data_IF_426071471266
#
_entry.id   IF_426071471266
#
_cell.length_a   1.000
_cell.length_b   1.000
_cell.length_c   1.000
_cell.angle_alpha   90.00
_cell.angle_beta   90.00
_cell.angle_gamma   90.00
#
_symmetry.space_group_name_H-M   'P 1'
#
loop_
_entity.id
_entity.type
_entity.pdbx_description
1 polymer ?
#
# COMPACT_ATOMS: atom_id res chain seq x y z
N UNK A 1 3.62 -12.25 -15.76
CA UNK A 1 2.41 -12.37 -14.42
C UNK A 1 1.78 -10.97 -14.81
N UNK A 2 0.61 -10.67 -14.49
CA UNK A 2 -0.35 -8.88 -15.26
C UNK A 2 -0.46 -8.63 -13.94
N UNK A 3 -0.09 -7.28 -13.43
CA UNK A 3 -0.71 -6.85 -12.42
C UNK A 3 -1.25 -5.10 -12.90
N UNK A 4 -2.61 -5.01 -11.88
CA UNK A 4 -3.23 -3.46 -12.38
C UNK A 4 -2.80 -2.33 -11.29
N UNK A 5 -1.77 -1.75 -11.64
CA UNK A 5 -1.39 -0.35 -10.34
C UNK A 5 -2.45 0.90 -10.50
N UNK A 6 -3.51 0.77 -9.07
CA UNK A 6 -4.10 1.82 -9.09
C UNK A 6 -3.35 3.29 -8.53
N UNK A 7 -3.33 4.50 -9.21
CA UNK A 7 -2.35 4.97 -8.82
C UNK A 7 -2.90 6.83 -8.40
N UNK A 8 -2.52 7.88 -7.88
CA UNK A 8 -2.70 9.17 -7.99
C UNK A 8 -3.48 9.45 -7.08
N UNK A 9 -3.55 11.21 -6.97
CA UNK A 9 -3.82 12.12 -5.68
C UNK A 9 -3.05 12.92 -5.45
N UNK A 10 -2.92 13.90 -4.11
CA UNK A 10 -2.59 14.64 -3.78
C UNK A 10 -1.24 14.24 -2.93
N UNK A 11 0.00 15.40 -2.88
CA UNK A 11 1.12 15.58 -2.12
C UNK A 11 2.16 14.35 -2.35
N UNK A 12 2.00 13.92 -2.73
CA UNK A 12 2.90 12.69 -3.24
C UNK A 12 3.49 12.63 -5.16
N UNK A 13 4.62 12.50 -5.46
CA UNK A 13 4.42 12.56 -6.81
C UNK A 13 4.75 11.17 -7.36
N UNK A 14 3.40 10.72 -7.57
CA UNK A 14 2.96 9.39 -8.24
C UNK A 14 3.12 9.41 -9.84
N UNK A 15 3.37 10.37 -10.73
CA UNK A 15 3.59 10.50 -11.47
C UNK A 15 4.98 9.79 -12.12
N UNK A 16 6.06 9.93 -10.75
CA UNK A 16 7.75 9.56 -11.03
C UNK A 16 7.48 8.21 -10.25
N UNK A 17 6.49 8.26 -8.86
CA UNK A 17 6.90 7.38 -8.23
C UNK A 17 5.99 5.72 -8.75
N UNK A 18 4.95 5.88 -9.22
CA UNK A 18 4.04 4.63 -9.70
C UNK A 18 4.66 4.30 -10.61
N UNK A 19 5.33 4.66 -12.10
CA UNK A 19 6.26 3.79 -12.80
C UNK A 19 7.55 3.51 -12.30
N UNK A 20 8.21 4.07 -11.44
CA UNK A 20 9.49 3.49 -10.71
C UNK A 20 8.66 2.13 -9.86
N UNK A 21 7.70 1.99 -9.18
CA UNK A 21 7.25 1.07 -9.53
C UNK A 21 6.88 -0.16 -10.17
N UNK A 22 6.45 -0.22 -11.18
CA UNK A 22 6.05 -0.72 -12.19
C UNK A 22 7.22 -1.21 -12.76
N UNK A 23 8.31 -0.17 -12.73
CA UNK A 23 9.81 -0.83 -13.04
C UNK A 23 10.40 -2.41 -12.03
N UNK A 24 10.17 -2.00 -10.79
CA UNK A 24 10.54 -2.70 -10.13
C UNK A 24 9.99 -4.00 -9.86
N UNK A 25 8.44 -4.14 -10.27
CA UNK A 25 8.07 -5.62 -10.60
C UNK A 25 8.50 -6.16 -12.12
N UNK A 26 8.62 -5.29 -12.98
CA UNK A 26 9.40 -5.43 -14.27
C UNK A 26 10.60 -6.72 -13.87
N UNK A 27 11.35 -6.05 -12.86
CA UNK A 27 12.43 -6.85 -12.76
C UNK A 27 12.54 -8.22 -12.21
N UNK A 28 11.01 -8.66 -11.54
CA UNK A 28 10.47 -9.83 -11.38
C UNK A 28 9.27 -10.58 -11.87
N UNK A 29 9.19 -10.14 -12.85
CA UNK A 29 8.39 -10.58 -14.48
C UNK A 29 7.07 -10.16 -13.86
N UNK A 30 6.79 -9.21 -13.74
CA UNK A 30 5.47 -8.45 -13.90
C UNK A 30 4.84 -7.38 -15.01
N UNK A 31 3.96 -7.77 -15.75
CA UNK A 31 3.82 -6.13 -16.62
C UNK A 31 2.59 -5.44 -15.66
N UNK A 32 3.42 -4.14 -15.81
CA UNK A 32 2.02 -3.33 -14.70
C UNK A 32 0.88 -2.47 -16.12
N UNK A 33 0.04 -2.49 -15.70
CA UNK A 33 -0.71 -1.04 -16.24
C UNK A 33 -1.08 -0.71 -15.13
N UNK A 34 -0.98 0.66 -15.64
CA UNK A 34 -0.66 1.98 -14.51
C UNK A 34 -2.19 2.63 -15.29
N UNK A 35 -2.84 3.28 -13.83
CA UNK A 35 -3.98 3.80 -14.56
C UNK A 35 -4.86 4.95 -13.12
N UNK A 36 -4.80 5.83 -13.23
CA UNK A 36 -5.25 6.92 -11.95
C UNK A 36 -7.01 6.66 -11.93
N UNK A 37 -7.77 6.50 -12.82
CA UNK A 37 -8.81 6.08 -13.10
C UNK A 37 -9.17 4.91 -12.07
N UNK A 38 -9.46 5.27 -10.64
CA UNK A 38 -9.28 3.79 -10.34
C UNK A 38 -11.16 2.86 -10.52
N UNK A 39 -11.82 3.95 -10.69
CA UNK A 39 -13.41 3.29 -11.01
C UNK A 39 -13.27 2.50 -12.03
N UNK A 40 -12.67 2.88 -13.16
CA UNK A 40 -11.99 2.11 -14.70
C UNK A 40 -11.06 0.78 -14.41
N UNK A 41 -10.26 1.15 -13.42
CA UNK A 41 -9.39 0.16 -13.20
C UNK A 41 -10.22 -1.12 -12.85
N UNK A 42 -11.02 -0.49 -11.25
CA UNK A 42 -11.58 -1.54 -10.67
C UNK A 42 -12.37 -2.45 -11.71
N UNK A 43 -12.75 -1.92 -12.31
CA UNK A 43 -14.20 -2.63 -13.40
C UNK A 43 -13.69 -3.81 -14.34
N UNK A 44 -12.24 -3.72 -14.47
CA UNK A 44 -11.55 -4.48 -14.97
C UNK A 44 -11.17 -6.06 -14.52
N UNK A 45 -11.54 -5.89 -13.48
CA UNK A 45 -11.34 -6.70 -12.33
C UNK A 45 -12.18 -8.18 -13.16
N UNK A 46 -13.29 -8.15 -12.72
CA UNK A 46 -14.23 -8.47 -13.65
C UNK A 46 -13.67 -9.30 -14.53
N UNK A 47 -13.82 -8.59 -15.51
CA UNK A 47 -13.72 -9.02 -17.24
C UNK A 47 -11.90 -9.60 -18.14
N UNK A 48 -11.11 -9.05 -17.37
CA UNK A 48 -9.43 -9.31 -17.33
C UNK A 48 -9.04 -10.07 -16.44
N UNK A 49 -8.05 -11.08 -17.13
CA UNK A 49 -7.35 -11.60 -15.63
C UNK A 49 -6.06 -10.83 -15.29
N UNK A 50 -6.04 -10.26 -14.27
CA UNK A 50 -4.70 -9.73 -13.13
C UNK A 50 -4.35 -11.13 -12.70
N UNK A 51 -2.94 -11.64 -12.25
CA UNK A 51 -2.22 -11.71 -10.99
C UNK A 51 -2.77 -11.15 -9.47
N UNK A 52 -2.46 -10.11 -9.95
CA UNK A 52 -1.86 -8.50 -8.59
C UNK A 52 -2.66 -7.29 -8.96
N UNK A 53 -3.11 -6.97 -8.09
CA UNK A 53 -3.42 -5.43 -8.04
C UNK A 53 -3.08 -4.91 -7.21
N UNK A 54 -2.54 -3.28 -7.52
CA UNK A 54 -1.61 -3.13 -6.43
C UNK A 54 -2.46 -1.46 -6.09
N UNK A 55 -2.70 -0.89 -5.24
CA UNK A 55 -3.06 0.17 -4.36
C UNK A 55 -1.98 1.31 -4.25
N UNK A 56 -1.60 1.70 -4.88
CA UNK A 56 -0.20 3.04 -4.45
C UNK A 56 -0.79 4.63 -5.20
N UNK A 57 -1.76 4.95 -4.44
CA UNK A 57 -3.16 6.29 -4.29
C UNK A 57 -3.08 6.98 -3.08
N UNK A 58 -3.58 7.86 -3.37
CA UNK A 58 -3.84 8.77 -2.26
C UNK A 58 -5.56 9.33 -2.72
N UNK A 59 -6.44 8.47 -2.30
CA UNK A 59 -7.88 8.98 -2.76
C UNK A 59 -9.06 8.56 -1.97
N UNK A 60 -9.75 9.72 -0.97
CA UNK A 60 -10.27 9.23 0.45
C UNK A 60 -11.67 10.51 -0.47
N UNK A 61 -12.53 10.27 0.83
CA UNK A 61 -14.00 11.43 0.02
C UNK A 61 -13.40 12.68 0.64
N UNK A 62 -11.58 13.34 1.36
CA UNK A 62 -11.82 14.71 1.31
C UNK A 62 -12.47 14.94 2.71
N UNK A 63 -13.56 14.50 3.19
CA UNK A 63 -14.48 15.13 3.97
C UNK A 63 -13.88 15.89 5.45
N UNK A 64 -12.80 15.39 5.67
CA UNK A 64 -12.09 15.63 7.42
C UNK A 64 -11.41 16.74 7.60
N UNK A 65 -11.61 17.74 6.72
CA UNK A 65 -10.68 18.68 6.72
C UNK A 65 -10.95 20.00 5.49
N UNK A 66 -11.43 21.63 5.85
CA UNK A 66 -11.76 22.91 5.23
C UNK A 66 -10.08 22.67 4.02
N UNK A 67 -8.42 22.27 4.33
CA UNK A 67 -7.30 22.39 3.54
C UNK A 67 -7.52 21.06 2.56
N UNK A 68 -8.47 20.38 2.43
CA UNK A 68 -8.56 19.52 1.45
C UNK A 68 -9.79 20.13 0.07
N UNK A 69 -10.97 20.92 0.74
CA UNK A 69 -11.52 21.42 -0.42
C UNK A 69 -11.16 21.99 -1.57
N UNK A 70 -10.06 22.38 -1.96
CA UNK A 70 -9.37 23.05 -3.20
C UNK A 70 -9.41 21.82 -3.90
N UNK A 71 -9.18 20.34 -3.29
CA UNK A 71 -8.41 19.19 -4.49
C UNK A 71 -10.01 17.76 -4.46
N UNK A 72 -10.80 18.44 -3.82
CA UNK A 72 -12.01 17.78 -3.49
C UNK A 72 -12.56 17.16 -5.27
N UNK A 73 -12.94 18.22 -6.19
CA UNK A 73 -13.60 18.63 -7.32
C UNK A 73 -12.94 17.44 -8.38
N UNK A 74 -11.09 17.60 -7.81
CA UNK A 74 -10.77 16.75 -9.02
C UNK A 74 -10.36 15.47 -8.31
N UNK A 75 -10.08 14.91 -7.24
CA UNK A 75 -9.56 13.94 -6.20
C UNK A 75 -10.14 13.16 -5.06
N UNK A 76 -11.26 14.11 -4.58
CA UNK A 76 -12.24 13.11 -3.71
C UNK A 76 -12.71 12.14 -4.53
N UNK A 77 -12.92 10.55 -3.79
CA UNK A 77 -13.41 9.81 -4.48
C UNK A 77 -13.87 8.65 -3.07
N UNK A 78 -15.10 8.71 -3.65
CA UNK A 78 -16.15 7.54 -3.09
C UNK A 78 -16.29 6.36 -3.91
N UNK A 79 -15.44 4.91 -3.67
CA UNK A 79 -15.97 3.93 -4.52
C UNK A 79 -17.48 3.38 -4.71
N UNK A 80 -17.63 2.99 -5.82
CA UNK A 80 -18.89 2.58 -6.60
C UNK A 80 -19.28 1.18 -5.41
N UNK A 81 -20.47 0.42 -5.10
CA UNK A 81 -21.06 -0.52 -5.03
C UNK A 81 -20.09 -1.99 -5.60
N UNK A 82 -20.36 -1.57 -7.17
CA UNK A 82 -19.90 -2.32 -7.96
C UNK A 82 -18.03 -2.68 -7.54
N UNK A 83 -17.37 -1.35 -7.90
CA UNK A 83 -16.36 -1.44 -7.54
C UNK A 83 -15.49 -1.82 -5.89
N UNK A 84 -16.34 -1.58 -5.45
CA UNK A 84 -15.96 -2.32 -3.58
C UNK A 84 -16.23 -3.88 -4.00
N UNK A 85 -17.45 -4.51 -4.62
CA UNK A 85 -17.23 -5.77 -4.50
C UNK A 85 -16.52 -6.35 -5.72
N UNK A 86 -16.20 -6.29 -7.04
CA UNK A 86 -15.19 -6.15 -7.78
C UNK A 86 -13.67 -6.40 -6.99
N UNK A 87 -13.03 -5.89 -6.03
CA UNK A 87 -11.77 -5.49 -5.65
C UNK A 87 -12.01 -6.80 -4.70
N UNK A 88 -13.68 -6.43 -3.66
CA UNK A 88 -13.39 -7.36 -2.51
C UNK A 88 -13.15 -9.05 -3.00
N UNK A 89 -13.97 -9.46 -4.27
CA UNK A 89 -14.11 -10.59 -4.51
C UNK A 89 -12.73 -10.83 -5.20
N UNK A 90 -12.18 -10.26 -5.94
CA UNK A 90 -10.97 -10.66 -6.84
C UNK A 90 -9.61 -10.79 -5.38
N UNK A 91 -9.91 -10.11 -4.58
CA UNK A 91 -8.86 -10.61 -3.12
C UNK A 91 -9.33 -11.94 -2.35
N UNK A 92 -10.87 -12.24 -2.11
CA UNK A 92 -11.52 -13.29 -1.32
C UNK A 92 -11.46 -14.21 -2.23
N UNK A 93 -11.29 -14.27 -4.00
CA UNK A 93 -11.12 -15.37 -4.40
C UNK A 93 -9.91 -15.85 -5.08
N UNK A 94 -8.70 -15.48 -4.25
CA UNK A 94 -7.38 -15.78 -4.68
C UNK A 94 -6.24 -14.68 -4.96
N UNK A 95 -7.09 -13.72 -5.94
CA UNK A 95 -5.94 -12.40 -5.85
C UNK A 95 -4.88 -12.00 -5.15
N UNK A 96 -3.74 -11.18 -5.40
CA UNK A 96 -2.61 -11.04 -4.54
C UNK A 96 -2.78 -9.32 -5.13
N UNK A 97 -2.88 -8.28 -3.65
CA UNK A 97 -3.26 -7.46 -2.98
C UNK A 97 -1.79 -7.05 -2.58
N UNK A 98 -1.63 -5.65 -2.58
CA UNK A 98 0.00 -4.67 -2.50
C UNK A 98 -0.66 -3.72 -2.87
N UNK A 99 -0.97 -3.00 -1.02
CA UNK A 99 -1.48 -2.12 -1.04
C UNK A 99 -0.13 -0.93 0.11
N UNK A 100 0.31 0.28 -0.92
CA UNK A 100 1.09 0.62 -0.61
C UNK A 100 1.04 2.21 -0.09
N UNK A 101 1.48 2.38 0.90
CA UNK A 101 2.41 3.54 1.83
C UNK A 101 0.78 4.38 1.72
N UNK A 102 0.16 5.37 1.09
CA UNK A 102 -1.15 6.38 1.37
C UNK A 102 -2.33 5.13 1.45
N UNK A 103 -1.97 3.59 0.56
CA UNK A 103 -3.33 3.25 0.86
C UNK A 103 -4.48 2.87 2.03
N UNK A 104 -3.79 2.81 3.16
CA UNK A 104 -4.26 2.90 4.57
C UNK A 104 -5.50 4.23 4.84
N UNK A 105 -4.93 5.61 4.18
CA UNK A 105 -5.97 6.61 3.63
C UNK A 105 -7.16 6.47 2.76
N UNK A 106 -6.64 5.49 2.02
CA UNK A 106 -7.88 5.53 0.77
C UNK A 106 -9.20 4.91 1.29
N UNK A 107 -10.20 5.41 0.39
CA UNK A 107 -11.53 4.48 0.60
C UNK A 107 -11.67 4.76 1.98
N UNK A 108 -11.60 6.19 2.67
CA UNK A 108 -12.18 6.30 4.27
C UNK A 108 -13.43 5.90 4.14
N UNK A 109 -14.57 5.83 3.85
CA UNK A 109 -15.82 5.47 3.99
C UNK A 109 -16.07 4.29 3.75
N UNK A 110 -15.30 3.09 3.36
CA UNK A 110 -15.84 1.82 3.16
C UNK A 110 -14.54 1.64 4.23
N UNK A 111 -15.50 0.72 5.24
CA UNK A 111 -14.86 -0.20 6.29
C UNK A 111 -14.60 -1.55 5.82
N UNK A 112 -14.37 -2.14 4.80
CA UNK A 112 -14.31 -3.07 4.70
C UNK A 112 -12.76 -3.14 3.93
N UNK A 113 -12.68 -2.21 3.37
CA UNK A 113 -10.70 -1.63 3.16
C UNK A 113 -9.79 -2.03 4.05
N UNK A 114 -10.77 -1.79 5.31
CA UNK A 114 -9.38 -1.12 6.41
C UNK A 114 -9.37 -3.13 6.91
N UNK A 115 -10.56 -4.02 6.99
CA UNK A 115 -10.17 -5.16 6.74
C UNK A 115 -9.25 -5.87 6.06
N UNK A 116 -9.61 -5.77 4.48
CA UNK A 116 -8.87 -6.56 3.36
C UNK A 116 -6.99 -5.85 3.89
N UNK A 117 -6.74 -4.48 4.04
CA UNK A 117 -5.26 -3.90 4.26
C UNK A 117 -5.10 -4.11 5.87
N UNK A 118 -5.84 -4.63 6.68
CA UNK A 118 -5.27 -4.68 8.18
C UNK A 118 -5.14 -3.24 8.88
N UNK A 119 -5.21 -2.28 8.30
CA UNK A 119 -5.11 -1.04 9.20
C UNK A 119 -6.11 -0.08 8.46
N UNK A 120 -6.22 0.91 9.05
CA UNK A 120 -7.24 2.30 8.70
C UNK A 120 -6.14 3.17 9.83
N UNK A 121 -6.01 4.20 8.56
CA UNK A 121 -5.95 5.92 9.15
C UNK A 121 -7.42 6.45 9.87
N UNK A 122 -6.91 6.96 10.93
CA UNK A 122 -7.90 7.51 11.46
C UNK A 122 -8.03 8.73 12.00
N UNK A 123 -8.40 9.60 11.30
CA UNK A 123 -8.77 11.13 11.21
C UNK A 123 -8.56 11.38 12.75
N UNK A 124 -7.32 12.68 13.23
CA UNK A 124 -7.56 13.47 14.41
C UNK A 124 -6.82 12.50 15.37
N UNK A 125 -6.45 11.45 15.34
CA UNK A 125 -5.55 10.14 15.66
C UNK A 125 -3.96 10.27 15.08
N UNK A 126 -4.13 9.44 13.69
CA UNK A 126 -3.12 9.20 12.97
C UNK A 126 -2.32 10.16 12.71
N UNK A 127 -1.17 9.90 12.62
CA UNK A 127 -0.49 11.17 11.86
C UNK A 127 1.26 10.36 11.47
N UNK A 128 1.89 11.46 10.83
CA UNK A 128 3.00 11.17 10.75
C UNK A 128 4.01 12.59 10.36
N UNK A 129 4.99 12.45 11.01
CA UNK A 129 6.23 13.09 11.22
C UNK A 129 6.69 13.89 9.65
N UNK A 130 7.34 14.89 9.72
CA UNK A 130 7.63 15.51 8.24
C UNK A 130 8.16 14.12 7.40
N UNK A 131 8.35 14.34 6.08
CA UNK A 131 9.22 13.38 5.37
C UNK A 131 10.93 13.54 5.77
N UNK A 132 11.50 12.99 6.00
CA UNK A 132 12.88 12.62 6.56
C UNK A 132 13.28 10.81 6.96
N UNK A 133 14.79 11.02 7.41
CA UNK A 133 15.27 10.28 7.31
C UNK A 133 14.35 9.18 8.39
N UNK A 134 14.31 7.86 8.09
CA UNK A 134 13.84 6.84 8.74
C UNK A 134 14.72 5.35 9.16
N UNK A 135 14.69 4.97 10.28
CA UNK A 135 15.23 3.69 10.57
C UNK A 135 14.24 2.56 10.70
N UNK A 136 14.78 1.69 9.97
CA UNK A 136 13.32 -0.06 10.09
C UNK A 136 14.20 -0.52 10.87
N UNK A 137 13.31 -1.53 11.55
CA UNK A 137 13.67 -2.49 12.62
C UNK A 137 13.05 -3.81 11.92
N UNK A 138 13.77 -4.74 11.79
CA UNK A 138 13.05 -6.50 11.25
C UNK A 138 12.41 -6.97 12.46
N UNK A 139 11.29 -7.15 12.60
CA UNK A 139 10.40 -7.96 13.33
C UNK A 139 10.91 -9.11 14.00
N UNK A 140 10.61 -9.97 14.95
CA UNK A 140 11.15 -11.44 14.88
C UNK A 140 10.56 -12.16 13.77
N UNK A 141 8.91 -11.95 13.47
CA UNK A 141 8.27 -13.36 13.01
C UNK A 141 9.22 -13.56 11.60
N UNK A 142 9.33 -14.92 11.14
CA UNK A 142 10.14 -15.35 9.83
C UNK A 142 9.21 -15.49 8.90
N UNK A 143 9.40 -14.55 8.33
CA UNK A 143 8.40 -14.57 6.88
C UNK A 143 9.67 -14.51 5.43
N UNK A 144 9.18 -15.04 4.26
CA UNK A 144 9.91 -15.70 3.20
C UNK A 144 9.99 -13.80 2.33
N UNK A 145 9.00 -12.31 2.31
CA UNK A 145 9.76 -11.47 2.36
C UNK A 145 11.04 -10.82 2.85
N UNK A 146 10.77 -11.01 3.89
CA UNK A 146 11.98 -11.07 4.96
C UNK A 146 13.15 -11.08 5.23
N UNK A 147 13.22 -12.78 4.86
CA UNK A 147 14.15 -13.53 5.43
C UNK A 147 15.72 -12.96 4.68
N UNK A 148 16.36 -12.95 5.66
CA UNK A 148 17.66 -12.37 5.59
C UNK A 148 17.85 -10.66 5.72
N UNK A 149 16.62 -10.37 5.51
CA UNK A 149 16.61 -8.43 5.85
C UNK A 149 17.37 -8.09 7.56
N UNK A 150 17.77 -7.51 7.49
CA UNK A 150 18.11 -6.56 8.38
C UNK A 150 17.86 -5.18 8.87
N UNK A 151 18.03 -4.61 9.32
CA UNK A 151 17.58 -2.90 9.63
C UNK A 151 18.31 -1.73 8.52
N UNK A 152 17.24 -1.19 8.03
CA UNK A 152 18.24 -0.58 6.93
C UNK A 152 17.95 1.21 7.25
N UNK A 153 18.00 2.58 6.34
CA UNK A 153 17.40 3.54 6.57
C UNK A 153 17.12 4.04 5.43
N UNK A 154 16.41 4.64 5.25
CA UNK A 154 15.70 5.52 3.99
C UNK A 154 15.06 7.05 4.64
N UNK A 155 15.27 7.82 3.18
CA UNK A 155 14.23 8.98 3.55
C UNK A 155 12.88 8.54 3.72
N UNK A 156 11.70 8.70 4.70
CA UNK A 156 10.19 8.50 4.23
C UNK A 156 9.48 9.15 5.23
N UNK A 157 8.38 8.81 5.05
CA UNK A 157 7.04 9.26 6.37
C UNK A 157 6.58 7.72 7.44
N UNK A 158 7.10 7.86 8.21
CA UNK A 158 6.46 6.86 9.44
C UNK A 158 4.77 7.32 9.87
N UNK A 159 4.38 6.65 9.27
CA UNK A 159 2.93 6.31 9.57
C UNK A 159 2.54 5.82 11.34
N UNK A 160 1.92 6.79 12.30
CA UNK A 160 1.90 6.09 13.26
C UNK A 160 0.35 6.46 13.67
N UNK A 161 0.16 5.55 14.65
CA UNK A 161 -1.34 5.38 15.60
C UNK A 161 -2.04 5.18 14.24
N UNK A 162 -1.96 4.66 13.28
CA UNK A 162 -3.08 3.61 12.80
C UNK A 162 -3.56 2.44 13.63
N UNK A 163 -5.17 2.23 13.27
CA UNK A 163 -6.05 1.71 13.70
C UNK A 163 -5.33 -0.32 13.03
N UNK A 164 -5.17 -0.68 13.57
CA UNK A 164 -4.79 -2.46 12.47
C UNK A 164 -5.97 -3.58 13.58
N UNK A 165 -5.81 -4.00 12.78
CA UNK A 165 -6.57 -4.98 13.18
C UNK A 165 -5.72 -6.38 14.14
N UNK A 166 -6.69 -6.99 14.74
CA UNK A 166 -5.97 -7.83 15.91
C UNK A 166 -5.34 -9.17 15.10
N UNK A 167 -5.30 -9.09 14.00
CA UNK A 167 -4.76 -10.21 13.31
C UNK A 167 -3.21 -10.10 12.79
N UNK A 168 -2.91 -8.85 12.77
CA UNK A 168 -1.73 -7.88 12.03
C UNK A 168 -0.71 -8.41 13.20
N UNK A 169 0.59 -9.21 12.31
CA UNK A 169 1.76 -9.76 12.78
C UNK A 169 2.70 -8.73 11.50
N UNK A 170 3.00 -7.41 12.40
CA UNK A 170 4.26 -6.49 11.68
C UNK A 170 5.62 -7.71 11.19
N UNK A 171 5.95 -7.41 10.32
CA UNK A 171 7.31 -7.83 9.17
C UNK A 171 8.33 -7.10 9.73
N UNK A 172 7.92 -5.76 9.29
CA UNK A 172 9.26 -4.44 9.37
C UNK A 172 8.31 -3.62 10.84
N UNK A 173 9.20 -3.18 11.41
CA UNK A 173 8.34 -1.32 12.39
C UNK A 173 9.89 -0.58 11.66
N UNK A 174 9.08 0.88 11.60
CA UNK A 174 10.05 1.93 11.14
C UNK A 174 9.85 2.85 12.25
N UNK A 175 10.81 3.52 12.80
CA UNK A 175 11.09 4.68 13.25
C UNK A 175 11.41 6.06 12.96
N UNK A 176 10.93 7.42 12.81
CA UNK A 176 12.20 8.48 12.33
C UNK A 176 13.06 8.82 13.50
N UNK A 177 14.30 9.55 12.95
CA UNK A 177 15.16 9.40 14.15
C UNK A 177 14.80 10.04 15.32
N UNK A 178 14.15 11.07 15.53
CA UNK A 178 13.60 11.78 16.33
C UNK A 178 12.63 11.17 17.31
N UNK A 179 12.04 9.97 16.62
CA UNK A 179 10.57 8.87 17.42
C UNK A 179 11.31 7.94 18.03
N UNK A 180 10.69 8.00 19.40
CA UNK A 180 11.03 6.67 20.73
C UNK A 180 10.45 5.53 20.13
N UNK A 181 9.64 5.66 19.55
CA UNK A 181 8.31 4.09 19.65
C UNK A 181 8.23 3.97 17.60
N UNK A 182 8.95 2.78 17.41
CA UNK A 182 8.57 2.38 16.14
C UNK A 182 6.98 1.86 15.83
N UNK A 183 7.11 2.21 14.71
CA UNK A 183 5.45 2.35 14.23
C UNK A 183 5.45 0.82 13.14
N UNK A 184 4.52 -0.45 13.38
CA UNK A 184 4.07 -1.06 12.10
C UNK A 184 3.85 -0.45 10.57
N UNK A 185 5.03 -0.80 10.03
CA UNK A 185 5.11 -0.59 8.75
C UNK A 185 5.17 -1.74 7.30
N UNK A 186 5.28 -2.86 8.17
CA UNK A 186 4.95 -3.97 6.76
C UNK A 186 4.33 -5.30 7.45
N UNK A 187 3.64 -5.57 6.56
CA UNK A 187 2.65 -7.00 6.95
C UNK A 187 2.23 -7.69 5.73
N UNK A 188 2.11 -8.52 6.09
CA UNK A 188 1.22 -9.49 5.25
C UNK A 188 0.86 -10.79 6.04
N UNK A 189 -0.80 -10.53 5.21
CA UNK A 189 -2.48 -11.70 5.56
C UNK A 189 -2.67 -12.46 4.16
N UNK A 190 -3.75 -12.74 4.90
CA UNK A 190 -4.52 -13.54 3.79
C UNK A 190 -5.61 -13.04 3.71
N UNK A 191 -6.83 -12.73 2.97
CA UNK A 191 -8.36 -12.63 3.29
C UNK A 191 -8.94 -13.28 2.04
N UNK A 192 -9.81 -14.19 2.75
CA UNK A 192 -10.12 -14.80 2.02
C UNK A 192 -9.10 -16.37 1.46
N UNK A 193 -8.93 -16.72 0.16
CA UNK A 193 -8.21 -17.49 -0.40
C UNK A 193 -7.09 -16.49 -0.94
N UNK A 194 -6.91 -15.09 -0.60
CA UNK A 194 -6.15 -14.26 -1.29
C UNK A 194 -4.84 -13.79 -0.39
N UNK A 195 -3.93 -13.39 -0.65
CA UNK A 195 -2.82 -12.82 -0.26
C UNK A 195 -2.81 -11.35 -0.26
N UNK A 196 -2.27 -10.82 1.10
CA UNK A 196 -2.50 -9.03 1.17
C UNK A 196 -1.12 -8.64 1.36
N UNK A 197 -0.19 -8.22 1.02
CA UNK A 197 0.50 -6.94 1.48
C UNK A 197 0.37 -5.52 1.98
N UNK A 198 0.87 -5.15 2.84
CA UNK A 198 0.45 -3.69 3.29
C UNK A 198 1.89 -3.21 3.54
N UNK A 199 2.13 -2.37 2.84
CA UNK A 199 3.76 -1.73 3.16
C UNK A 199 3.85 -0.42 2.99
N UNK A 200 3.38 0.03 4.59
CA UNK A 200 3.33 1.95 5.18
C UNK A 200 4.76 2.72 4.15
N UNK A 201 5.62 2.51 3.77
CA UNK A 201 7.07 2.58 3.06
C UNK A 201 6.44 3.24 1.68
N UNK A 202 7.49 3.86 0.77
CA UNK A 202 7.89 4.42 -0.49
C UNK A 202 6.45 5.62 -0.47
N UNK A 203 7.30 7.17 0.05
CA UNK A 203 6.59 8.12 0.07
C UNK A 203 6.88 8.63 -1.39
N UNK A 204 8.17 8.33 -2.40
CA UNK A 204 8.71 8.53 -3.40
C UNK A 204 9.51 7.63 -4.64
N UNK A 205 9.95 7.74 -5.64
CA UNK A 205 11.09 6.99 -6.19
C UNK A 205 12.09 6.60 -5.50
N UNK A 206 12.80 7.37 -4.84
CA UNK A 206 13.92 7.31 -4.15
C UNK A 206 13.82 6.19 -3.35
N UNK A 207 12.70 6.28 -2.27
CA UNK A 207 12.36 5.64 -1.05
C UNK A 207 12.30 3.92 -1.67
N UNK A 208 11.33 3.75 -2.74
CA UNK A 208 10.72 2.51 -3.40
C UNK A 208 12.23 2.03 -4.06
N UNK A 209 13.12 3.13 -4.59
CA UNK A 209 14.56 2.62 -4.99
C UNK A 209 15.42 2.19 -4.24
N UNK A 210 15.30 2.44 -2.58
CA UNK A 210 16.51 1.88 -1.80
C UNK A 210 16.54 0.20 -1.82
N UNK A 211 18.00 -0.12 -2.06
CA UNK A 211 18.11 -1.36 -2.36
C UNK A 211 17.48 -2.81 -1.46
N UNK A 212 16.98 -2.44 -0.60
CA UNK A 212 16.67 -3.44 0.47
C UNK A 212 15.50 -3.12 0.35
N UNK A 213 14.53 -1.83 0.41
CA UNK A 213 13.26 -2.07 0.22
C UNK A 213 12.65 -2.32 -1.12
N UNK A 214 13.34 -2.00 -2.27
CA UNK A 214 13.00 -2.78 -3.80
C UNK A 214 13.05 -4.17 -3.61
N UNK A 215 14.32 -4.89 -2.85
CA UNK A 215 13.86 -6.35 -2.72
C UNK A 215 12.78 -6.68 -2.06
N UNK A 216 12.26 -5.77 -1.35
CA UNK A 216 11.24 -6.40 -0.56
C UNK A 216 9.55 -6.14 -0.96
N UNK A 217 9.59 -5.08 -1.52
CA UNK A 217 8.61 -5.04 -2.69
C UNK A 217 8.68 -5.69 -3.97
N UNK A 218 9.34 -6.88 -4.05
CA UNK A 218 9.76 -7.49 -5.36
C UNK A 218 8.77 -8.46 -4.55
N UNK A 219 10.01 -9.21 -3.44
CA UNK A 219 9.42 -10.26 -2.39
C UNK A 219 8.11 -10.35 -2.14
N UNK A 220 7.22 -9.40 -1.78
CA UNK A 220 6.45 -8.82 -1.74
C UNK A 220 4.98 -9.42 -2.51
N UNK A 221 5.57 -9.14 -4.16
CA UNK A 221 4.38 -9.24 -5.10
C UNK A 221 4.70 -10.99 -5.19
N UNK A 222 5.70 -11.26 -5.62
CA UNK A 222 6.14 -12.62 -6.10
C UNK A 222 5.46 -13.24 -4.57
N UNK A 223 5.12 -13.08 -3.18
CA UNK A 223 4.81 -14.09 -2.29
C UNK A 223 3.08 -13.82 -2.41
N UNK A 224 2.70 -12.98 -3.01
CA UNK A 224 1.04 -12.71 -2.79
C UNK A 224 0.81 -13.36 -3.76
N UNK A 225 1.67 -13.42 -4.84
CA UNK A 225 1.16 -14.63 -6.24
C UNK A 225 1.54 -15.99 -5.94
N UNK A 226 1.86 -16.47 -4.94
CA UNK A 226 2.29 -17.61 -4.94
C UNK A 226 3.28 -18.11 -5.08
N UNK A 227 4.61 -17.01 -6.11
CA UNK A 227 5.35 -17.45 -6.38
C UNK A 227 6.98 -17.56 -5.69
N UNK A 228 6.64 -17.41 -4.18
CA UNK A 228 7.77 -17.00 -3.12
C UNK A 228 7.08 -17.83 -1.98
#
# INVERSE_FOLDING_TARGET
MKNLLLTGGIFHPFDQSAPTMASIFEEVGFESEITEDLEEGLSRLDRESFDMLTVYALRWTMQTGEKYKPYREQWALSLSEASRLALTDFVREGGALLAMHTAAICFDDWHEWSEIVGAKWVWGTSSHPPFGPVETLKEPLEHPITRGVESFHLEDEVYSRMQLTLDVEPLLSARATEQEIAQPVLWARKFGKGRVVFDALGHDAAALRQETHSMIIQRSALWATGQL
#
